data_IF_561050448844
#
_entry.id   IF_561050448844
#
_cell.length_a   1.000
_cell.length_b   1.000
_cell.length_c   1.000
_cell.angle_alpha   90.00
_cell.angle_beta   90.00
_cell.angle_gamma   90.00
#
_symmetry.space_group_name_H-M   'P 1'
#
loop_
_entity.id
_entity.type
_entity.pdbx_description
1 polymer ?
#
# COMPACT_ATOMS: atom_id res chain seq x y z
N UNK A 1 -6.07 31.28 -3.70
CA UNK A 1 -6.31 29.77 -4.41
C UNK A 1 -4.59 30.20 -4.31
N UNK A 2 -4.33 29.00 -2.71
CA UNK A 2 -3.01 28.79 -2.63
C UNK A 2 -2.45 27.31 -2.68
N UNK A 3 -1.09 27.32 -3.00
CA UNK A 3 -0.74 26.46 -3.47
C UNK A 3 -0.79 24.53 -3.31
N UNK A 4 -1.14 24.08 -3.90
CA UNK A 4 -1.24 22.40 -3.42
C UNK A 4 0.09 21.62 -3.88
N UNK A 5 1.29 21.91 -3.55
CA UNK A 5 2.39 21.38 -5.05
C UNK A 5 3.40 21.65 -3.70
N UNK A 6 3.74 20.11 -2.51
CA UNK A 6 5.23 20.77 -2.50
C UNK A 6 6.11 19.34 -3.48
N UNK A 7 6.08 19.66 -4.69
CA UNK A 7 6.79 18.90 -5.68
C UNK A 7 7.87 17.89 -5.34
N UNK A 8 7.75 17.18 -4.76
CA UNK A 8 9.30 16.42 -4.45
C UNK A 8 9.28 15.59 -2.24
N UNK A 9 7.95 15.98 -2.40
CA UNK A 9 7.47 15.04 -0.75
C UNK A 9 6.49 14.12 -1.27
N UNK A 10 6.17 13.30 -1.97
CA UNK A 10 5.97 11.91 -2.44
C UNK A 10 6.32 10.83 -1.78
N UNK A 11 8.20 10.55 -1.61
CA UNK A 11 8.19 9.88 -1.05
C UNK A 11 8.49 9.51 0.21
N UNK A 12 8.29 10.92 0.74
CA UNK A 12 8.44 11.56 2.38
C UNK A 12 7.20 10.92 2.80
N UNK A 13 5.75 11.82 2.16
CA UNK A 13 4.11 11.23 2.93
C UNK A 13 4.57 9.84 2.61
N UNK A 14 4.43 9.04 1.81
CA UNK A 14 4.72 7.34 1.75
C UNK A 14 5.61 6.68 2.90
N UNK A 15 6.76 7.36 3.17
CA UNK A 15 7.69 6.60 4.02
C UNK A 15 6.68 6.45 5.08
N UNK A 16 6.54 8.19 5.39
CA UNK A 16 5.23 8.25 7.08
C UNK A 16 4.27 7.21 6.96
N UNK A 17 3.92 7.45 6.07
CA UNK A 17 2.57 6.56 5.78
C UNK A 17 2.73 5.19 6.08
N UNK A 18 3.27 4.49 5.94
CA UNK A 18 4.19 3.22 5.76
C UNK A 18 4.86 2.67 7.28
N UNK A 19 5.75 4.03 7.87
CA UNK A 19 6.39 3.88 8.90
C UNK A 19 5.35 3.77 10.07
N UNK A 20 4.38 4.44 10.10
CA UNK A 20 3.32 4.48 11.01
C UNK A 20 2.53 3.57 11.25
N UNK A 21 2.26 2.63 10.26
CA UNK A 21 1.39 1.21 10.16
C UNK A 21 2.51 0.25 10.75
N UNK A 22 3.87 0.47 10.56
CA UNK A 22 4.89 -0.41 11.31
C UNK A 22 5.34 -1.17 10.31
N UNK A 23 5.81 -1.01 8.65
CA UNK A 23 5.69 -1.76 7.65
C UNK A 23 7.44 -1.08 7.28
N UNK A 24 8.11 -2.18 6.78
CA UNK A 24 9.42 -1.40 6.15
C UNK A 24 8.53 -0.99 4.82
N UNK A 25 10.12 -0.24 4.28
CA UNK A 25 9.82 0.37 3.28
C UNK A 25 11.05 0.45 2.16
N UNK A 26 10.48 -0.82 1.38
CA UNK A 26 12.40 -0.67 0.46
C UNK A 26 12.89 0.43 -0.06
N UNK A 27 13.64 0.85 -0.55
CA UNK A 27 14.41 2.36 -0.99
C UNK A 27 14.03 1.67 -2.67
N UNK A 28 13.65 2.72 -3.36
CA UNK A 28 13.60 3.33 -4.58
C UNK A 28 12.32 2.84 -5.82
N UNK A 29 11.71 1.41 -4.94
CA UNK A 29 10.58 0.68 -5.66
C UNK A 29 9.23 2.28 -4.80
N UNK A 30 9.23 2.88 -4.12
CA UNK A 30 8.15 3.75 -3.79
C UNK A 30 8.64 5.47 -3.61
N UNK A 31 10.00 5.41 -4.56
CA UNK A 31 10.42 6.61 -4.43
C UNK A 31 9.59 7.84 -5.22
N UNK A 32 9.16 7.68 -6.33
CA UNK A 32 8.12 8.50 -7.23
C UNK A 32 6.90 7.87 -7.18
N UNK A 33 6.37 8.72 -7.75
CA UNK A 33 4.44 8.33 -7.44
C UNK A 33 4.15 7.42 -8.57
N UNK A 34 5.23 7.37 -9.96
CA UNK A 34 5.18 6.57 -11.02
C UNK A 34 5.80 5.07 -10.74
N UNK A 35 6.87 5.38 -10.17
CA UNK A 35 7.53 3.99 -9.91
C UNK A 35 7.12 3.30 -8.67
N UNK A 36 5.83 3.79 -8.05
CA UNK A 36 4.77 3.17 -6.91
C UNK A 36 4.35 2.41 -7.06
N UNK A 37 3.04 3.23 -8.11
CA UNK A 37 2.29 2.95 -9.05
C UNK A 37 2.59 1.24 -9.66
N UNK A 38 3.38 1.69 -10.72
CA UNK A 38 4.16 0.08 -11.55
C UNK A 38 4.32 -0.64 -10.10
N UNK A 39 5.24 -0.61 -8.83
CA UNK A 39 5.60 -1.53 -8.48
C UNK A 39 3.89 -2.33 -7.45
N UNK A 40 2.96 -1.21 -7.66
CA UNK A 40 1.86 -1.81 -6.79
C UNK A 40 1.15 -2.54 -8.05
N UNK A 41 0.87 -2.57 -9.62
CA UNK A 41 0.04 -2.73 -9.96
C UNK A 41 0.97 -4.27 -10.28
N UNK A 42 2.07 -4.58 -10.16
CA UNK A 42 2.94 -6.14 -10.28
C UNK A 42 2.71 -7.01 -9.23
N UNK A 43 2.65 -5.58 -8.25
CA UNK A 43 2.22 -6.64 -6.77
C UNK A 43 0.73 -6.86 -6.37
N UNK A 44 -0.17 -6.12 -7.44
CA UNK A 44 -1.61 -6.55 -7.53
C UNK A 44 -1.41 -8.01 -8.45
N UNK A 45 -1.02 -7.74 -9.46
CA UNK A 45 -1.27 -9.22 -10.98
C UNK A 45 -0.24 -10.30 -10.37
N UNK A 46 0.58 -10.46 -9.47
CA UNK A 46 1.00 -11.34 -8.94
C UNK A 46 0.68 -11.90 -7.33
N UNK A 47 -0.16 -11.46 -7.02
CA UNK A 47 -1.39 -11.95 -5.98
C UNK A 47 -2.63 -12.03 -6.54
N UNK A 48 -3.16 -11.94 -7.54
CA UNK A 48 -4.13 -12.00 -8.28
C UNK A 48 -3.87 -13.87 -8.62
N UNK A 49 -2.96 -14.13 -8.81
CA UNK A 49 -2.06 -15.42 -8.98
C UNK A 49 -1.65 -16.41 -8.32
N UNK A 50 -1.21 -16.14 -6.96
CA UNK A 50 -0.78 -16.46 -6.31
C UNK A 50 -1.87 -16.93 -5.11
N UNK A 51 -3.14 -16.00 -5.23
CA UNK A 51 -3.91 -15.95 -4.29
C UNK A 51 -3.88 -14.98 -2.76
N UNK A 52 -4.79 -15.08 -2.25
CA UNK A 52 -5.41 -14.45 -0.92
C UNK A 52 -4.65 -14.54 0.05
N UNK A 53 -3.96 -15.66 0.22
CA UNK A 53 -3.59 -16.08 1.41
C UNK A 53 -1.51 -15.95 1.11
N UNK A 54 -1.41 -15.73 0.14
CA UNK A 54 0.54 -15.27 0.21
C UNK A 54 1.54 -14.29 0.80
N UNK A 55 2.19 -14.69 0.93
CA UNK A 55 3.44 -13.93 1.42
C UNK A 55 4.26 -13.10 0.28
N UNK A 56 4.55 -12.06 0.89
CA UNK A 56 5.52 -11.17 0.14
C UNK A 56 6.70 -12.18 0.16
N UNK A 57 7.25 -12.90 0.52
CA UNK A 57 8.38 -13.95 0.28
C UNK A 57 7.84 -14.89 -1.31
N UNK A 58 6.16 -15.19 -1.26
CA UNK A 58 5.89 -15.55 -2.28
C UNK A 58 5.80 -14.76 -3.73
N UNK A 59 5.68 -13.64 -3.46
CA UNK A 59 5.11 -12.86 -4.18
C UNK A 59 6.98 -12.00 -5.23
N UNK A 60 7.75 -12.26 -4.12
CA UNK A 60 9.27 -12.14 -4.85
C UNK A 60 9.47 -12.87 -5.49
N UNK A 61 9.60 -14.36 -4.77
CA UNK A 61 9.96 -15.58 -5.76
C UNK A 61 8.58 -15.50 -6.90
N UNK A 62 8.04 -15.24 -6.85
CA UNK A 62 7.23 -15.40 -8.25
C UNK A 62 7.23 -14.13 -9.09
N UNK A 63 8.22 -13.31 -8.94
CA UNK A 63 8.25 -12.05 -9.71
C UNK A 63 9.51 -11.31 -9.72
N UNK A 64 10.38 -11.12 -10.81
CA UNK A 64 11.61 -10.27 -10.96
C UNK A 64 11.53 -8.87 -10.98
N UNK A 65 11.88 -7.96 -10.03
CA UNK A 65 11.77 -6.79 -9.62
C UNK A 65 11.33 -6.55 -8.57
N UNK A 66 11.06 -7.62 -8.10
CA UNK A 66 10.32 -7.46 -6.50
C UNK A 66 11.51 -7.68 -5.54
N UNK A 67 12.74 -8.07 -6.07
CA UNK A 67 13.44 -9.03 -4.91
C UNK A 67 13.90 -7.93 -3.66
N UNK A 68 14.02 -5.97 -3.93
CA UNK A 68 14.04 -5.34 -2.61
C UNK A 68 13.08 -5.29 -1.32
N UNK A 69 11.40 -6.16 -2.41
CA UNK A 69 10.56 -6.51 -0.89
C UNK A 69 11.13 -7.64 -0.30
N UNK A 70 11.90 -8.45 -0.38
CA UNK A 70 12.43 -9.51 0.59
C UNK A 70 12.68 -8.73 2.04
N UNK A 71 12.54 -7.43 2.59
CA UNK A 71 12.62 -7.12 3.72
C UNK A 71 11.39 -7.09 4.30
N UNK A 72 10.09 -7.38 3.30
CA UNK A 72 8.83 -7.12 3.99
C UNK A 72 8.02 -8.64 3.57
N UNK A 73 9.14 -9.96 3.83
CA UNK A 73 8.85 -11.37 3.24
C UNK A 73 8.15 -11.75 4.26
N UNK A 74 8.14 -11.74 5.72
CA UNK A 74 7.18 -12.03 6.62
C UNK A 74 5.69 -11.52 6.67
N UNK A 75 5.74 -10.69 6.14
CA UNK A 75 4.83 -10.07 6.09
C UNK A 75 3.48 -10.30 4.70
N UNK A 76 2.35 -10.84 5.13
CA UNK A 76 0.84 -11.12 4.45
C UNK A 76 1.13 -10.17 2.80
N UNK A 77 0.70 -10.67 1.85
CA UNK A 77 0.85 -9.67 0.74
C UNK A 77 -0.31 -9.17 0.60
N UNK A 78 -1.01 -9.15 0.80
CA UNK A 78 -2.56 -8.72 0.89
C UNK A 78 -2.36 -7.44 1.44
N UNK A 79 -1.90 -7.34 2.63
CA UNK A 79 -1.64 -6.85 4.03
C UNK A 79 -1.02 -5.40 3.30
N UNK A 80 0.35 -6.09 2.50
CA UNK A 80 1.34 -4.89 2.47
C UNK A 80 1.23 -4.80 0.80
N UNK A 81 0.50 -5.28 0.12
CA UNK A 81 -0.13 -4.48 -1.32
C UNK A 81 -1.19 -3.48 -1.08
N UNK A 82 -2.24 -3.85 0.03
CA UNK A 82 -2.84 -2.98 0.26
C UNK A 82 -2.21 -2.29 0.72
N UNK A 83 -1.81 -2.01 2.10
CA UNK A 83 -0.93 -0.88 2.35
C UNK A 83 -0.17 0.05 1.57
N UNK A 84 0.32 -0.48 0.63
CA UNK A 84 1.18 0.27 -0.56
C UNK A 84 0.42 0.78 -1.13
N UNK A 85 -0.84 0.40 -1.70
CA UNK A 85 -1.73 1.05 -2.52
C UNK A 85 -2.45 2.18 -1.88
N UNK A 86 -2.72 2.14 -0.37
CA UNK A 86 -3.26 3.70 0.47
C UNK A 86 -1.92 4.43 0.93
N UNK A 87 -0.85 3.87 0.71
CA UNK A 87 0.32 4.93 1.30
C UNK A 87 0.45 5.76 -0.12
N UNK A 88 0.43 5.30 -1.54
CA UNK A 88 0.35 5.80 -2.32
C UNK A 88 -1.01 7.00 -2.76
N UNK A 89 -2.05 6.23 -2.17
CA UNK A 89 -3.48 7.62 -2.48
C UNK A 89 -2.97 8.51 -0.93
N UNK A 90 -2.56 8.35 -0.01
CA UNK A 90 -2.23 9.07 1.20
C UNK A 90 -1.00 10.21 0.94
N UNK A 91 -0.03 9.41 0.26
CA UNK A 91 1.42 10.43 -0.40
C UNK A 91 0.76 11.40 -1.93
N UNK A 92 -0.47 10.97 -2.83
CA UNK A 92 -0.81 11.53 -4.05
C UNK A 92 -1.60 12.46 -2.85
N UNK A 93 -2.55 12.59 -2.52
CA UNK A 93 -3.67 13.48 -2.23
C UNK A 93 -2.84 14.39 -1.13
N UNK A 94 -1.84 14.18 -0.37
CA UNK A 94 -1.06 15.01 0.53
C UNK A 94 0.05 16.20 -0.45
N UNK A 95 0.38 15.53 -1.76
CA UNK A 95 1.21 16.00 -2.53
C UNK A 95 0.49 16.88 -3.97
N UNK A 96 -0.64 16.62 -4.24
CA UNK A 96 -1.49 16.66 -5.57
C UNK A 96 -2.87 17.17 -5.20
N UNK A 97 -3.37 17.16 -3.89
CA UNK A 97 -4.80 17.46 -4.12
C UNK A 97 -5.12 17.98 -2.25
N UNK A 98 -4.06 18.13 -1.34
CA UNK A 98 -4.45 18.64 -0.04
C UNK A 98 -5.46 18.09 0.72
N UNK A 99 -5.49 16.94 0.49
CA UNK A 99 -6.19 16.00 1.04
C UNK A 99 -6.28 14.20 0.67
N UNK A 100 -6.28 13.44 1.66
CA UNK A 100 -7.11 11.90 0.72
C UNK A 100 -7.81 11.21 1.21
N UNK A 101 -9.46 11.31 0.42
CA UNK A 101 -10.61 11.04 1.37
C UNK A 101 -10.67 9.53 0.35
N UNK A 102 -11.02 8.41 1.37
CA UNK A 102 -11.56 7.09 0.84
C UNK A 102 -11.93 7.17 -0.97
N UNK A 103 -13.02 8.17 -1.13
CA UNK A 103 -13.23 8.33 -2.68
C UNK A 103 -11.87 8.39 -3.49
N UNK A 104 -10.93 9.17 -3.05
CA UNK A 104 -9.93 9.53 -3.88
C UNK A 104 -8.92 8.43 -4.17
N UNK A 105 -9.04 7.43 -3.23
CA UNK A 105 -8.57 6.31 -3.36
C UNK A 105 -9.18 5.33 -4.23
N UNK A 106 -10.34 5.12 -4.06
CA UNK A 106 -10.93 4.08 -5.44
C UNK A 106 -10.69 4.62 -6.14
N UNK A 107 -10.84 5.67 -7.05
CA UNK A 107 -10.84 6.33 -8.21
C UNK A 107 -9.13 6.27 -8.81
N UNK A 108 -8.44 6.65 -7.77
CA UNK A 108 -7.02 6.27 -8.21
C UNK A 108 -6.60 4.90 -8.31
N UNK A 109 -7.44 3.66 -7.60
CA UNK A 109 -6.89 2.43 -7.75
C UNK A 109 -7.44 2.01 -8.92
N UNK A 110 -9.11 2.84 -9.57
CA UNK A 110 -9.81 2.05 -10.98
C UNK A 110 -9.18 3.06 -11.94
N UNK A 111 -8.64 3.93 -12.02
CA UNK A 111 -7.91 4.60 -12.98
C UNK A 111 -6.41 3.98 -13.50
N UNK A 112 -6.11 3.13 -11.91
CA UNK A 112 -3.83 2.75 -12.39
C UNK A 112 -4.70 1.11 -12.32
N UNK A 113 -5.79 0.45 -12.52
CA UNK A 113 -6.03 -0.75 -12.26
C UNK A 113 -5.11 -1.65 -11.21
N UNK A 114 -5.56 -0.51 -9.98
CA UNK A 114 -4.59 -1.06 -8.88
C UNK A 114 -5.88 -2.20 -7.87
N UNK A 115 -6.96 -2.15 -8.57
CA UNK A 115 -8.04 -3.33 -7.88
C UNK A 115 -8.05 -4.48 -8.09
N UNK A 116 -8.12 -5.02 -6.43
CA UNK A 116 -8.26 -6.49 -6.39
C UNK A 116 -8.70 -7.20 -5.61
N UNK A 117 -9.44 -8.28 -5.81
CA UNK A 117 -10.26 -8.73 -5.45
C UNK A 117 -10.94 -8.01 -3.39
N UNK A 118 -11.79 -8.12 -3.34
CA UNK A 118 -11.98 -7.44 -1.72
C UNK A 118 -11.34 -6.13 -1.04
N UNK A 119 -10.82 -5.33 -3.01
CA UNK A 119 -10.18 -4.22 -2.58
C UNK A 119 -11.28 -3.06 -1.04
N UNK A 120 -11.98 -3.03 -1.72
CA UNK A 120 -13.25 -2.09 -0.82
C UNK A 120 -13.62 -2.70 0.73
N UNK A 121 -13.71 -3.88 0.93
CA UNK A 121 -13.52 -4.75 1.96
C UNK A 121 -12.35 -4.27 2.91
N UNK A 122 -11.23 -4.61 2.34
CA UNK A 122 -9.82 -4.37 2.70
C UNK A 122 -9.69 -3.08 3.49
N UNK A 123 -10.30 -1.94 2.67
CA UNK A 123 -9.77 -0.51 3.05
C UNK A 123 -11.11 -0.80 4.43
N UNK A 124 -12.49 -1.05 4.43
CA UNK A 124 -13.51 -1.04 4.90
C UNK A 124 -13.09 -1.59 6.58
N UNK A 125 -12.28 -3.00 6.43
CA UNK A 125 -11.70 -3.30 7.82
C UNK A 125 -10.50 -2.74 8.16
N UNK A 126 -9.99 -2.11 7.44
CA UNK A 126 -8.14 -1.55 7.66
C UNK A 126 -8.62 0.38 7.46
N UNK A 127 -9.28 0.92 8.21
CA UNK A 127 -9.75 2.36 7.89
C UNK A 127 -8.31 3.14 8.25
N UNK A 128 -7.46 2.23 8.79
CA UNK A 128 -6.25 2.60 9.90
C UNK A 128 -5.31 3.12 8.17
N UNK A 129 -5.13 2.76 7.48
CA UNK A 129 -3.93 2.82 6.21
C UNK A 129 -4.17 3.90 5.56
N UNK A 130 -5.42 4.64 5.75
CA UNK A 130 -5.65 6.05 5.63
C UNK A 130 -5.88 6.88 6.27
N UNK A 131 -6.70 6.65 7.33
CA UNK A 131 -6.84 7.71 8.44
C UNK A 131 -5.75 7.63 9.66
N UNK A 132 -5.20 9.00 8.66
CA UNK A 132 -3.66 9.27 10.00
C UNK A 132 -4.19 9.36 11.58
N UNK A 133 -4.78 9.45 12.13
CA UNK A 133 -5.63 9.88 13.35
C UNK A 133 -5.98 8.32 13.99
N UNK A 134 -6.45 7.63 13.15
CA UNK A 134 -6.59 5.98 13.89
C UNK A 134 -5.53 5.23 14.77
N UNK A 135 -5.87 5.13 15.85
CA UNK A 135 -5.51 4.47 17.04
C UNK A 135 -4.78 3.10 16.64
N UNK A 136 -5.54 2.15 15.52
CA UNK A 136 -5.20 0.79 15.56
C UNK A 136 -3.84 1.01 14.41
N UNK A 137 -3.06 2.15 14.16
CA UNK A 137 -2.10 2.31 13.06
C UNK A 137 -1.00 1.66 13.21
N UNK A 138 -0.25 1.79 14.85
CA UNK A 138 0.84 0.55 14.60
C UNK A 138 0.82 -0.71 15.04
N UNK A 139 -0.63 -1.18 15.48
CA UNK A 139 -0.83 -2.58 15.35
C UNK A 139 -0.81 -3.51 13.90
N UNK A 140 -1.32 -2.46 12.81
CA UNK A 140 -1.35 -3.03 11.20
C UNK A 140 -0.52 -3.78 11.10
N UNK A 141 1.19 -3.34 11.17
CA UNK A 141 2.23 -4.16 10.51
C UNK A 141 2.45 -5.30 11.60
N UNK A 142 1.99 -5.06 12.95
CA UNK A 142 2.31 -6.45 13.55
C UNK A 142 1.41 -7.50 13.54
N UNK A 143 -0.24 -7.24 13.11
CA UNK A 143 -1.33 -8.12 12.62
C UNK A 143 -0.54 -8.55 11.45
N UNK A 144 -0.74 -7.87 10.50
CA UNK A 144 0.32 -8.35 9.23
C UNK A 144 0.73 -9.25 8.81
N UNK A 145 1.94 -9.48 10.67
CA UNK A 145 3.48 -10.15 10.42
C UNK A 145 2.60 -11.78 11.16
N UNK A 146 1.62 -11.41 11.97
CA UNK A 146 0.96 -12.45 13.15
C UNK A 146 -0.24 -13.02 12.46
N UNK A 147 -0.99 -12.89 11.85
CA UNK A 147 -1.67 -13.25 11.27
C UNK A 147 -2.17 -12.30 9.55
N UNK A 148 -1.38 -12.69 9.07
CA UNK A 148 -1.68 -12.25 7.49
C UNK A 148 -3.23 -13.02 6.77
N UNK A 149 -3.64 -14.11 6.95
CA UNK A 149 -4.53 -14.37 6.99
C UNK A 149 -6.20 -13.11 7.27
N UNK A 150 -5.83 -12.57 8.12
CA UNK A 150 -6.83 -11.19 8.85
C UNK A 150 -7.07 -10.50 7.59
N UNK A 151 -5.94 -10.59 7.06
CA UNK A 151 -5.75 -9.14 5.60
C UNK A 151 -6.34 -9.65 4.42
N UNK A 152 -6.90 -11.49 4.24
CA UNK A 152 -7.43 -12.02 3.05
C UNK A 152 -8.37 -11.42 2.97
N UNK A 153 -9.17 -10.75 1.51
CA UNK A 153 -9.99 -10.49 1.18
C UNK A 153 -11.12 -11.68 0.82
N UNK A 154 -12.64 -11.59 1.00
CA UNK A 154 -13.08 -12.65 1.20
C UNK A 154 -13.41 -13.31 -0.41
#
# INVERSE_FOLDING_TARGET
MGQCYAAGDFKKYFNENMQDLGLPVPSTLFDTYNTALSTASTMVGTLATLGKGATMAELVGATVGLEKLAVAASIGASAYTGAAIGSIAVAAGRSLGCGSRMSDLFVMARQNKLEFDGLAAFYANNPQVIQKNHPGRARFGMQAKIAPSNFSYA
#
